data_IF_493998749923
#
_entry.id   IF_493998749923
#
_cell.length_a   1.000
_cell.length_b   1.000
_cell.length_c   1.000
_cell.angle_alpha   90.00
_cell.angle_beta   90.00
_cell.angle_gamma   90.00
#
_symmetry.space_group_name_H-M   'P 1'
#
loop_
_entity.id
_entity.type
_entity.pdbx_description
1 polymer ?
#
# COMPACT_ATOMS: atom_id res chain seq x y z
N UNK A 1 2.13 -2.75 -5.74
CA UNK A 1 1.43 -3.61 -4.57
C UNK A 1 0.08 -2.96 -4.22
N UNK A 2 -0.48 -3.16 -4.09
CA UNK A 2 -1.76 -3.32 -3.62
C UNK A 2 -2.80 -3.30 -2.39
N UNK A 3 -2.90 -2.10 -1.62
CA UNK A 3 -3.64 -2.22 0.01
C UNK A 3 -5.03 -1.98 0.30
N UNK A 4 -5.79 -3.39 0.63
CA UNK A 4 -7.21 -3.28 0.71
C UNK A 4 -7.57 -3.85 2.40
N UNK A 5 -8.97 -3.38 2.60
CA UNK A 5 -9.27 -4.01 3.91
C UNK A 5 -10.28 -5.06 3.64
N UNK A 6 -10.23 -5.11 2.43
CA UNK A 6 -11.48 -5.94 2.07
C UNK A 6 -11.00 -7.90 1.61
N UNK A 7 -10.88 -8.68 2.11
CA UNK A 7 -10.60 -9.79 1.74
C UNK A 7 -10.77 -10.48 0.31
N UNK A 8 -11.96 -10.07 -0.14
CA UNK A 8 -12.61 -10.04 -1.72
C UNK A 8 -12.03 -9.32 -2.23
N UNK A 9 -11.72 -8.12 -2.03
CA UNK A 9 -10.96 -7.04 -3.27
C UNK A 9 -9.36 -7.56 -3.40
N UNK A 10 -9.09 -8.41 -2.08
CA UNK A 10 -7.48 -8.87 -2.32
C UNK A 10 -7.66 -9.88 -3.37
N UNK A 11 -8.50 -10.52 -3.20
CA UNK A 11 -8.70 -12.32 -4.00
C UNK A 11 -8.92 -11.58 -5.10
N UNK A 12 -9.85 -10.37 -5.99
CA UNK A 12 -10.48 -10.09 -7.39
C UNK A 12 -9.12 -9.40 -7.53
N UNK A 13 -7.54 -8.90 -6.94
CA UNK A 13 -6.70 -8.24 -7.16
C UNK A 13 -5.75 -9.31 -7.61
N UNK A 14 -5.84 -10.50 -7.40
CA UNK A 14 -4.90 -11.70 -7.63
C UNK A 14 -5.20 -12.29 -8.73
N UNK A 15 -5.84 -11.82 -9.36
CA UNK A 15 -6.04 -11.87 -10.91
C UNK A 15 -5.60 -10.57 -12.09
N UNK A 16 -4.99 -9.52 -11.49
CA UNK A 16 -4.36 -8.73 -12.12
C UNK A 16 -2.60 -8.49 -12.24
N UNK A 17 -2.37 -8.40 -13.41
CA UNK A 17 -1.02 -8.67 -13.78
C UNK A 17 -0.13 -7.73 -12.94
N UNK A 18 1.22 -8.50 -12.40
CA UNK A 18 1.94 -7.42 -11.85
C UNK A 18 1.33 -7.13 -10.28
N UNK A 19 0.70 -7.47 -10.05
CA UNK A 19 -0.39 -6.63 -8.37
C UNK A 19 0.24 -8.03 -7.59
N UNK A 20 0.61 -7.43 -6.30
CA UNK A 20 0.30 -8.17 -5.20
C UNK A 20 -0.04 -7.19 -3.89
N UNK A 21 -1.04 -8.47 -3.80
CA UNK A 21 -2.68 -7.41 -2.50
C UNK A 21 -1.71 -7.81 -1.35
N UNK A 22 -2.15 -6.83 -0.39
CA UNK A 22 -2.23 -7.07 0.84
C UNK A 22 -3.75 -6.74 1.56
N UNK A 23 -3.63 -7.61 2.56
CA UNK A 23 -5.04 -6.96 3.35
C UNK A 23 -4.71 -6.52 4.93
N UNK A 24 -4.76 -5.13 5.01
CA UNK A 24 -4.99 -4.43 6.36
C UNK A 24 -5.99 -3.24 6.43
N UNK A 25 -6.18 -3.12 7.84
CA UNK A 25 -7.01 -1.95 8.30
C UNK A 25 -7.10 -0.97 7.37
N UNK A 26 -7.63 -0.04 7.26
CA UNK A 26 -8.17 1.19 6.90
C UNK A 26 -7.46 2.26 8.00
N UNK A 27 -5.96 3.00 7.29
CA UNK A 27 -5.26 3.86 8.41
C UNK A 27 -4.76 5.07 7.50
N UNK A 28 -4.55 6.52 8.20
CA UNK A 28 -3.80 7.69 7.34
C UNK A 28 -2.05 6.87 7.39
N UNK A 29 -2.02 6.24 8.22
CA UNK A 29 -0.65 5.86 7.92
C UNK A 29 0.08 4.61 7.37
N UNK A 30 -1.27 3.97 6.74
CA UNK A 30 -0.80 2.58 6.17
C UNK A 30 0.19 2.33 5.18
N UNK A 31 0.56 3.24 4.45
CA UNK A 31 1.46 3.00 3.78
C UNK A 31 2.99 3.27 4.66
N UNK A 32 3.30 3.94 5.70
CA UNK A 32 4.59 3.69 6.32
C UNK A 32 4.79 2.26 7.03
N UNK A 33 3.48 1.97 7.68
CA UNK A 33 3.02 0.45 8.29
C UNK A 33 3.58 -0.07 7.34
N UNK A 34 3.22 -0.41 6.05
CA UNK A 34 3.70 -1.61 5.33
C UNK A 34 5.06 -1.62 4.84
N UNK A 35 5.16 -0.26 4.10
CA UNK A 35 6.79 -0.15 4.19
C UNK A 35 7.77 -0.72 5.12
N UNK A 36 7.67 -0.60 6.14
CA UNK A 36 8.36 -0.81 7.29
C UNK A 36 7.98 -2.04 7.47
N UNK A 37 7.29 -2.70 7.16
CA UNK A 37 6.50 -4.37 7.15
C UNK A 37 7.46 -4.98 6.35
N UNK A 38 7.46 -4.14 5.18
CA UNK A 38 8.23 -4.87 4.21
C UNK A 38 9.75 -4.74 4.05
N UNK A 39 10.31 -4.29 4.41
CA UNK A 39 11.78 -3.61 4.78
C UNK A 39 12.27 -4.89 5.86
N UNK A 40 11.31 -4.91 7.24
CA UNK A 40 11.46 -6.08 7.70
C UNK A 40 11.38 -7.54 7.06
N UNK A 41 11.00 -7.43 6.58
CA UNK A 41 10.82 -9.17 5.42
C UNK A 41 11.35 -8.65 4.73
N UNK A 42 12.96 -8.63 4.06
CA UNK A 42 13.25 -8.20 3.21
C UNK A 42 13.16 -8.31 1.88
N UNK A 43 11.78 -7.41 1.96
CA UNK A 43 11.24 -6.86 0.53
C UNK A 43 12.14 -5.52 -0.29
N UNK A 44 12.82 -4.84 0.61
CA UNK A 44 11.99 -3.06 0.20
C UNK A 44 14.01 -2.92 1.23
N UNK A 45 14.74 -2.29 0.63
CA UNK A 45 16.01 -1.67 0.97
C UNK A 45 16.11 -0.10 1.52
N UNK A 46 17.11 0.05 2.61
CA UNK A 46 17.55 1.21 2.28
C UNK A 46 17.79 1.99 1.19
N UNK A 47 17.43 3.09 0.91
CA UNK A 47 17.51 3.89 -0.78
C UNK A 47 16.52 3.70 -1.59
N UNK A 48 15.81 2.72 -1.58
CA UNK A 48 14.70 2.40 -2.21
C UNK A 48 14.07 3.74 -2.23
N UNK A 49 13.16 3.88 -3.57
CA UNK A 49 12.13 5.08 -3.84
C UNK A 49 10.45 4.34 -3.79
N UNK A 50 9.96 5.07 -2.95
CA UNK A 50 8.32 4.64 -2.70
C UNK A 50 7.43 5.95 -3.17
N UNK A 51 6.81 5.35 -4.12
CA UNK A 51 5.40 6.06 -5.12
C UNK A 51 4.38 5.77 -4.44
N UNK A 52 4.02 6.26 -3.53
CA UNK A 52 2.19 5.73 -3.20
C UNK A 52 1.11 6.47 -3.59
N UNK A 53 -0.03 6.26 -3.95
CA UNK A 53 -1.27 6.74 -4.22
C UNK A 53 -1.97 6.13 -3.12
N UNK A 54 -2.97 7.21 -2.62
CA UNK A 54 -4.12 7.20 -1.62
C UNK A 54 -5.05 8.14 -1.34
N UNK A 55 -6.10 7.93 -0.89
CA UNK A 55 -6.94 9.17 -0.35
C UNK A 55 -6.85 9.42 0.83
N UNK A 56 -7.15 11.34 1.11
CA UNK A 56 -6.65 11.58 2.48
C UNK A 56 -8.06 11.05 3.54
N UNK A 57 -8.90 10.50 3.17
CA UNK A 57 -9.84 9.76 3.90
C UNK A 57 -10.07 8.48 4.09
N UNK A 58 -9.23 7.55 5.28
CA UNK A 58 -9.56 6.18 4.80
C UNK A 58 -10.80 5.83 4.80
N UNK A 59 -10.68 4.67 3.92
CA UNK A 59 -11.84 3.33 3.60
C UNK A 59 -13.18 4.06 3.10
N UNK A 60 -12.63 5.14 2.35
CA UNK A 60 -13.68 5.94 1.17
C UNK A 60 -13.69 5.54 -0.05
N UNK A 61 -14.39 5.07 -0.82
CA UNK A 61 -14.23 4.52 -1.82
C UNK A 61 -14.41 6.11 -3.37
N UNK A 62 -13.10 5.65 -3.98
CA UNK A 62 -13.47 6.77 -5.13
C UNK A 62 -12.62 7.99 -4.26
N UNK A 63 -12.07 8.32 -3.36
CA UNK A 63 -11.02 9.77 -2.64
C UNK A 63 -9.75 9.55 -3.15
N UNK A 64 -9.18 9.31 -3.67
CA UNK A 64 -8.07 9.11 -3.93
C UNK A 64 -7.64 10.46 -4.72
N UNK A 65 -6.34 10.90 -4.24
CA UNK A 65 -6.66 12.41 -4.63
C UNK A 65 -4.90 12.56 -4.02
N UNK A 66 -3.89 12.05 -3.61
CA UNK A 66 -3.07 12.20 -3.35
C UNK A 66 -1.81 11.27 -3.48
N UNK A 67 -0.77 11.43 -4.23
CA UNK A 67 0.48 10.87 -4.42
C UNK A 67 1.87 11.12 -3.56
N UNK A 68 2.32 10.14 -2.88
CA UNK A 68 3.48 10.55 -2.37
C UNK A 68 4.55 9.87 -2.60
N UNK A 69 5.52 10.36 -2.89
CA UNK A 69 6.58 10.03 -3.43
C UNK A 69 8.12 10.09 -1.77
N UNK A 70 8.86 9.06 -1.76
CA UNK A 70 9.69 9.19 -0.59
C UNK A 70 10.80 7.98 -0.62
N UNK A 71 11.92 8.66 -0.16
CA UNK A 71 13.08 7.69 -0.02
C UNK A 71 13.10 6.75 1.26
N UNK A 72 13.36 5.75 1.06
CA UNK A 72 13.44 4.52 2.30
C UNK A 72 14.60 4.79 3.49
N UNK A 73 14.72 5.51 4.25
CA UNK A 73 16.12 5.18 5.39
C UNK A 73 16.20 4.18 5.85
#
# INVERSE_FOLDING_TARGET
>A
IAVTSSPRVAQQLALTRGVKSFVRKDSKTQTSKLTAWLRLNKVLDKGDIIVSASGQYPGVVGTTDTIKVRVLE
#
